data_IF_118425458661
#
_entry.id   IF_118425458661
#
_cell.length_a   1.000
_cell.length_b   1.000
_cell.length_c   1.000
_cell.angle_alpha   90.00
_cell.angle_beta   90.00
_cell.angle_gamma   90.00
#
_symmetry.space_group_name_H-M   'P 1'
#
loop_
_entity.id
_entity.type
_entity.pdbx_description
1 polymer ?
#
# COMPACT_ATOMS: atom_id res chain seq x y z
N UNK A 1 -1.57 26.54 33.52
CA UNK A 1 -1.06 27.62 32.81
C UNK A 1 -0.84 29.25 32.84
N UNK A 2 -1.43 29.58 34.22
CA UNK A 2 -1.03 30.68 35.06
C UNK A 2 0.26 31.35 35.52
N UNK A 3 0.76 30.04 35.94
CA UNK A 3 2.28 30.40 36.49
C UNK A 3 3.60 30.28 36.14
N UNK A 4 3.17 30.39 34.46
CA UNK A 4 4.20 30.77 33.78
C UNK A 4 4.56 31.78 32.54
N UNK A 5 5.06 32.16 32.67
CA UNK A 5 5.03 33.30 31.48
C UNK A 5 6.11 33.27 30.61
N UNK A 6 5.79 33.05 29.12
CA UNK A 6 5.92 33.19 28.08
C UNK A 6 5.44 31.86 27.59
N UNK A 7 4.60 30.96 27.90
CA UNK A 7 4.28 29.82 26.82
C UNK A 7 3.26 30.55 26.09
N UNK A 8 3.22 30.46 24.92
CA UNK A 8 2.04 31.09 23.78
C UNK A 8 1.55 29.58 23.25
N UNK A 9 0.39 28.87 23.49
CA UNK A 9 0.40 27.51 22.87
C UNK A 9 -0.02 27.97 21.73
N UNK A 10 0.12 27.58 20.02
CA UNK A 10 -0.61 27.97 19.04
C UNK A 10 -0.38 26.13 18.25
N UNK A 11 -1.74 25.90 18.41
CA UNK A 11 -1.94 24.16 17.72
C UNK A 11 -1.98 24.28 16.60
N UNK A 12 -1.55 25.04 15.42
CA UNK A 12 -0.78 25.41 14.21
C UNK A 12 0.49 24.95 14.50
N UNK A 13 1.17 25.65 15.27
CA UNK A 13 3.02 25.10 15.76
C UNK A 13 2.88 23.76 16.57
N UNK A 14 1.67 23.69 17.28
CA UNK A 14 2.51 22.61 18.37
C UNK A 14 1.89 21.53 18.65
N UNK A 15 0.84 21.08 17.40
CA UNK A 15 0.35 19.97 16.89
C UNK A 15 1.10 18.55 16.14
N UNK A 16 0.78 17.89 16.96
CA UNK A 16 1.71 16.30 16.45
C UNK A 16 0.66 16.06 14.89
N UNK A 17 1.68 15.23 13.70
CA UNK A 17 0.64 14.60 12.35
C UNK A 17 1.54 13.47 12.21
N UNK A 18 0.76 12.67 11.34
CA UNK A 18 0.87 11.27 11.21
C UNK A 18 0.30 11.19 9.55
N UNK A 19 1.02 11.50 8.24
CA UNK A 19 0.51 10.75 6.94
C UNK A 19 0.92 10.24 6.51
N UNK A 20 -0.15 8.73 6.96
CA UNK A 20 -0.50 7.32 6.85
C UNK A 20 -0.60 6.45 5.42
N UNK A 21 0.31 5.97 4.45
CA UNK A 21 -0.13 5.56 3.74
C UNK A 21 -1.30 4.16 3.74
N UNK A 22 -2.47 4.54 3.49
CA UNK A 22 -3.44 3.81 3.47
C UNK A 22 -3.58 1.71 3.32
N UNK A 23 -2.84 1.93 2.16
CA UNK A 23 -2.46 0.32 1.72
C UNK A 23 -1.45 -0.26 2.38
N UNK A 24 -0.24 0.56 2.43
CA UNK A 24 1.03 0.34 3.35
C UNK A 24 1.27 0.39 5.22
N UNK A 25 0.32 0.95 5.27
CA UNK A 25 0.51 1.53 6.65
C UNK A 25 1.67 2.22 6.81
N UNK A 26 2.40 2.65 6.01
CA UNK A 26 4.15 2.77 6.26
C UNK A 26 3.58 4.80 6.41
N UNK A 27 4.21 5.47 7.60
CA UNK A 27 4.71 6.95 7.44
C UNK A 27 4.94 7.19 6.49
N UNK A 28 4.67 8.28 5.59
CA UNK A 28 5.37 9.15 4.09
C UNK A 28 5.40 10.78 4.89
N UNK A 29 4.53 11.19 6.14
CA UNK A 29 5.72 12.38 6.74
C UNK A 29 5.33 11.91 8.38
N UNK A 30 5.83 12.46 8.85
CA UNK A 30 5.63 12.81 10.62
C UNK A 30 6.07 13.92 11.12
N UNK A 31 5.64 14.40 12.29
CA UNK A 31 5.78 16.03 12.76
C UNK A 31 5.48 15.40 14.56
N UNK A 32 6.28 15.04 15.18
CA UNK A 32 6.30 14.37 16.80
C UNK A 32 6.61 15.52 17.24
N UNK A 33 5.55 16.15 17.95
CA UNK A 33 6.04 17.28 19.23
C UNK A 33 5.77 17.23 20.77
N UNK A 34 6.59 17.27 21.91
CA UNK A 34 6.22 16.86 23.06
C UNK A 34 7.06 18.14 24.16
N UNK A 35 6.87 18.57 24.95
CA UNK A 35 6.82 18.82 25.89
C UNK A 35 7.39 17.84 27.07
N UNK A 36 8.64 18.17 28.00
CA UNK A 36 8.96 17.48 29.18
C UNK A 36 8.65 18.61 30.00
N UNK A 37 7.99 18.24 31.30
CA UNK A 37 7.76 19.33 32.50
C UNK A 37 8.15 18.55 33.98
N UNK A 38 8.94 19.21 34.60
CA UNK A 38 9.31 19.26 36.15
C UNK A 38 8.23 19.39 37.12
N UNK A 39 8.01 18.33 37.73
CA UNK A 39 6.82 18.89 38.48
C UNK A 39 7.32 18.99 40.27
N UNK A 40 7.40 20.27 40.48
CA UNK A 40 7.99 20.34 42.07
C UNK A 40 7.01 19.99 42.76
N UNK A 41 7.25 19.36 43.73
CA UNK A 41 6.43 19.04 44.89
C UNK A 41 6.13 20.30 46.03
N UNK A 42 6.47 20.20 47.05
CA UNK A 42 6.28 21.42 48.25
C UNK A 42 7.92 21.10 48.38
N UNK A 43 8.33 22.49 48.08
CA UNK A 43 9.87 22.41 48.44
C UNK A 43 10.33 23.40 49.54
N UNK A 44 8.83 23.80 50.30
CA UNK A 44 9.32 24.29 51.50
C UNK A 44 10.59 23.91 52.25
N UNK A 45 10.70 22.73 52.89
CA UNK A 45 12.00 22.36 53.49
C UNK A 45 13.17 22.62 52.45
N UNK A 46 13.09 22.90 51.81
CA UNK A 46 14.58 23.47 51.02
C UNK A 46 14.95 24.86 50.71
N UNK A 47 15.94 25.32 51.51
CA UNK A 47 16.74 26.64 51.51
C UNK A 47 17.15 26.57 49.96
N UNK A 48 16.63 28.06 49.56
CA UNK A 48 16.47 28.94 48.02
C UNK A 48 15.47 27.99 46.97
N UNK A 49 15.16 27.35 47.57
CA UNK A 49 13.81 26.33 46.43
C UNK A 49 12.30 26.83 46.63
N UNK A 50 12.03 27.68 48.12
CA UNK A 50 10.86 27.56 48.43
C UNK A 50 9.92 28.60 47.07
N UNK A 51 10.29 29.18 46.13
CA UNK A 51 9.41 29.87 45.31
C UNK A 51 9.11 28.93 43.71
N UNK A 52 9.42 27.87 43.83
CA UNK A 52 9.58 26.85 43.36
C UNK A 52 8.35 25.52 43.56
N UNK A 53 7.87 25.93 45.03
CA UNK A 53 7.11 24.87 45.65
C UNK A 53 6.10 24.54 44.80
N UNK A 54 5.29 23.85 44.71
CA UNK A 54 4.04 23.55 44.10
C UNK A 54 3.87 23.83 42.55
N UNK A 55 5.00 24.23 41.79
CA UNK A 55 4.96 24.24 40.56
C UNK A 55 5.20 23.64 39.42
N UNK A 56 4.97 23.59 38.24
CA UNK A 56 5.42 22.79 37.05
C UNK A 56 5.96 23.69 35.93
N UNK A 57 7.37 23.32 35.98
CA UNK A 57 8.06 24.07 34.71
C UNK A 57 8.33 23.33 34.12
N UNK A 58 8.41 24.04 32.98
CA UNK A 58 8.67 23.26 31.48
C UNK A 58 10.06 23.32 31.16
N UNK A 59 10.82 21.98 31.24
CA UNK A 59 12.49 21.90 31.10
C UNK A 59 12.75 21.82 29.60
N UNK A 60 12.10 21.42 28.36
CA UNK A 60 12.79 21.05 27.17
C UNK A 60 11.40 20.61 26.15
N UNK A 61 11.13 21.17 25.15
CA UNK A 61 10.73 21.02 24.06
C UNK A 61 11.61 20.66 22.87
N UNK A 62 11.19 19.37 22.11
CA UNK A 62 11.46 18.92 20.95
C UNK A 62 10.71 18.33 20.25
N UNK A 63 10.92 18.30 19.05
CA UNK A 63 10.34 18.04 18.00
C UNK A 63 11.00 16.97 16.48
N UNK A 64 10.49 15.54 16.83
CA UNK A 64 10.80 14.65 15.85
C UNK A 64 10.28 14.79 14.54
N UNK A 65 11.09 15.30 13.44
CA UNK A 65 10.22 15.43 12.30
C UNK A 65 10.98 14.38 11.04
N UNK A 66 9.61 13.65 10.12
CA UNK A 66 10.24 13.26 8.67
C UNK A 66 9.56 13.70 7.87
N UNK A 67 10.06 15.19 7.16
CA UNK A 67 9.70 15.76 5.94
C UNK A 67 9.30 14.90 5.01
N UNK A 68 9.92 13.87 4.37
CA UNK A 68 9.32 12.96 3.79
C UNK A 68 10.02 11.73 2.99
N UNK A 69 9.80 10.74 2.65
CA UNK A 69 10.65 9.69 1.97
C UNK A 69 11.65 10.33 1.71
N UNK A 70 12.94 9.58 1.35
CA UNK A 70 14.11 10.09 0.33
C UNK A 70 13.59 9.01 -0.99
N UNK A 71 13.73 10.33 -2.24
CA UNK A 71 13.62 10.34 -3.58
C UNK A 71 13.54 8.96 -3.99
N UNK A 72 14.82 8.22 -3.83
CA UNK A 72 15.07 6.76 -3.62
C UNK A 72 14.09 5.61 -3.32
N UNK A 73 13.53 5.67 -2.07
CA UNK A 73 12.97 4.77 -1.34
C UNK A 73 11.00 5.45 -2.00
N UNK A 74 10.70 6.67 -1.90
CA UNK A 74 9.60 6.84 -2.91
C UNK A 74 9.15 6.21 -4.02
N UNK A 75 10.58 6.16 -5.04
CA UNK A 75 10.07 5.49 -6.46
C UNK A 75 9.73 4.20 -6.05
N UNK A 76 10.69 3.47 -4.85
CA UNK A 76 10.30 2.09 -4.84
C UNK A 76 9.27 1.80 -4.30
N UNK A 77 8.48 2.49 -3.34
CA UNK A 77 7.48 2.49 -2.75
C UNK A 77 6.34 2.66 -3.71
N UNK A 78 6.23 3.69 -4.93
CA UNK A 78 5.21 3.89 -5.79
C UNK A 78 5.18 2.43 -6.76
N UNK A 79 6.85 2.12 -6.87
CA UNK A 79 6.99 0.94 -7.85
C UNK A 79 6.18 -0.21 -7.37
N UNK A 80 6.80 -0.73 -6.14
CA UNK A 80 5.92 -1.94 -5.53
C UNK A 80 4.34 -1.95 -5.19
N UNK A 81 3.45 -0.89 -4.96
CA UNK A 81 2.38 -0.46 -4.21
C UNK A 81 1.24 -0.20 -5.57
N UNK A 82 2.13 0.30 -6.55
CA UNK A 82 1.28 0.61 -8.11
C UNK A 82 1.50 0.33 -9.05
N UNK A 83 2.99 0.29 -9.42
CA UNK A 83 2.87 -1.08 -10.67
C UNK A 83 3.08 -2.02 -11.11
N UNK A 84 3.44 -2.86 -9.51
CA UNK A 84 3.92 -4.09 -9.64
C UNK A 84 2.25 -4.90 -9.82
N UNK A 85 1.21 -4.27 -8.66
CA UNK A 85 0.02 -4.89 -8.95
C UNK A 85 -0.44 -4.90 -10.27
N UNK A 86 -0.11 -3.55 -10.60
CA UNK A 86 -1.13 -3.50 -11.80
C UNK A 86 -0.49 -3.75 -13.15
N UNK A 87 0.95 -4.72 -13.06
CA UNK A 87 1.27 -4.95 -14.16
C UNK A 87 1.37 -6.73 -13.86
N UNK A 88 1.03 -6.90 -12.56
CA UNK A 88 -0.05 -8.46 -12.32
C UNK A 88 -1.04 -8.82 -12.98
N UNK A 89 -1.77 -7.93 -12.47
CA UNK A 89 -3.39 -8.08 -13.16
C UNK A 89 -3.05 -7.90 -14.81
N UNK A 90 -2.41 -6.95 -15.61
CA UNK A 90 -2.40 -6.95 -17.04
C UNK A 90 -1.82 -8.64 -17.67
N UNK A 91 -1.04 -8.73 -16.86
CA UNK A 91 -0.07 -9.83 -17.32
C UNK A 91 -0.84 -11.43 -17.26
N UNK A 92 -2.07 -11.36 -16.06
CA UNK A 92 -2.33 -12.60 -15.81
C UNK A 92 -4.10 -12.49 -16.44
N UNK A 93 -4.26 -11.38 -17.30
CA UNK A 93 -5.57 -11.23 -17.58
C UNK A 93 -4.99 -11.30 -18.91
N UNK A 94 -3.76 -10.68 -19.99
CA UNK A 94 -3.60 -11.18 -20.94
C UNK A 94 -3.17 -12.44 -21.57
N UNK A 95 -2.23 -13.39 -20.19
CA UNK A 95 -1.89 -14.61 -20.58
C UNK A 95 -2.95 -15.40 -20.51
N UNK A 96 -4.94 -15.28 -19.83
CA UNK A 96 -5.67 -15.84 -19.84
C UNK A 96 -6.61 -15.79 -20.78
N UNK A 97 -6.73 -14.36 -21.67
CA UNK A 97 -7.12 -14.01 -22.79
C UNK A 97 -6.48 -14.85 -23.96
N UNK A 98 -4.89 -14.86 -24.02
CA UNK A 98 -3.99 -15.65 -25.14
C UNK A 98 -4.48 -16.75 -25.12
N UNK A 99 -4.26 -17.60 -23.94
CA UNK A 99 -4.86 -19.30 -23.80
C UNK A 99 -6.44 -19.34 -24.17
N UNK A 100 -7.35 -18.82 -23.66
CA UNK A 100 -8.76 -18.67 -24.20
C UNK A 100 -8.65 -18.73 -26.08
N UNK A 101 -7.75 -17.83 -26.21
CA UNK A 101 -7.90 -17.85 -27.90
C UNK A 101 -7.54 -19.01 -28.93
N UNK A 102 -6.24 -19.66 -27.87
CA UNK A 102 -5.55 -20.35 -28.44
C UNK A 102 -6.07 -22.22 -28.02
N UNK A 103 -7.20 -22.46 -27.19
CA UNK A 103 -7.84 -23.49 -26.91
C UNK A 103 -9.31 -23.13 -28.01
N UNK A 104 -9.99 -22.17 -28.04
CA UNK A 104 -10.90 -22.10 -29.34
C UNK A 104 -10.27 -22.33 -30.08
N UNK A 105 -9.49 -21.84 -30.89
CA UNK A 105 -8.56 -21.95 -32.32
C UNK A 105 -8.12 -24.08 -32.40
N UNK A 106 -7.48 -24.50 -31.32
CA UNK A 106 -7.89 -25.58 -31.25
C UNK A 106 -8.92 -26.98 -30.95
N UNK A 107 -10.06 -26.50 -30.88
CA UNK A 107 -11.24 -26.69 -30.84
C UNK A 107 -11.64 -26.66 -32.23
N UNK A 108 -11.63 -25.67 -32.70
CA UNK A 108 -12.17 -25.55 -33.82
C UNK A 108 -11.38 -26.63 -35.24
N UNK A 109 -9.94 -26.19 -34.95
CA UNK A 109 -9.16 -27.21 -36.03
C UNK A 109 -9.53 -28.81 -35.51
N UNK A 110 -9.86 -29.42 -34.45
CA UNK A 110 -9.81 -30.65 -34.16
C UNK A 110 -11.48 -30.63 -34.65
N UNK A 111 -11.94 -30.38 -34.50
CA UNK A 111 -13.73 -30.40 -34.94
C UNK A 111 -13.57 -30.26 -36.73
N UNK A 112 -13.42 -29.57 -37.40
CA UNK A 112 -13.04 -29.25 -38.85
C UNK A 112 -12.53 -30.32 -39.12
N UNK A 113 -11.12 -31.62 -38.64
CA UNK A 113 -10.48 -32.39 -39.04
C UNK A 113 -11.72 -33.41 -38.71
N UNK A 114 -12.17 -33.53 -37.60
CA UNK A 114 -12.59 -35.07 -37.24
C UNK A 114 -14.32 -35.34 -38.12
N UNK A 115 -14.96 -33.57 -38.62
CA UNK A 115 -16.10 -33.22 -39.48
C UNK A 115 -15.67 -33.97 -40.89
N UNK A 116 -14.03 -33.60 -41.44
CA UNK A 116 -13.54 -33.88 -42.74
C UNK A 116 -13.37 -35.48 -42.54
N UNK A 117 -12.77 -36.09 -41.86
CA UNK A 117 -12.68 -37.58 -41.51
C UNK A 117 -13.65 -38.46 -41.77
N UNK A 118 -14.86 -37.69 -41.24
CA UNK A 118 -16.04 -38.86 -41.18
C UNK A 118 -16.60 -38.20 -42.16
N UNK A 119 -16.49 -37.68 -42.92
CA UNK A 119 -17.16 -37.44 -44.55
C UNK A 119 -16.58 -37.60 -45.74
N UNK A 120 -14.74 -38.32 -45.26
CA UNK A 120 -14.46 -38.88 -46.42
C UNK A 120 -14.67 -40.68 -46.12
N UNK A 121 -14.77 -40.82 -45.01
CA UNK A 121 -15.13 -42.20 -44.44
C UNK A 121 -16.70 -42.56 -45.24
N UNK A 122 -17.35 -42.17 -44.98
CA UNK A 122 -18.68 -41.89 -45.05
C UNK A 122 -19.12 -42.05 -47.06
N UNK A 123 -18.12 -41.27 -47.52
CA UNK A 123 -18.21 -41.20 -49.06
C UNK A 123 -17.51 -42.65 -49.63
N UNK A 124 -16.95 -43.26 -49.03
CA UNK A 124 -15.49 -44.55 -49.09
C UNK A 124 -17.16 -45.62 -49.02
N UNK A 125 -17.24 -45.67 -47.68
CA UNK A 125 -18.39 -46.55 -47.11
C UNK A 125 -19.75 -46.54 -48.21
N UNK A 126 -19.88 -45.35 -49.38
CA UNK A 126 -21.24 -45.56 -50.21
C UNK A 126 -20.58 -45.75 -51.25
N UNK A 127 -19.54 -45.10 -51.51
CA UNK A 127 -18.83 -46.14 -53.23
C UNK A 127 -18.66 -47.82 -52.82
N UNK A 128 -18.50 -48.27 -51.65
CA UNK A 128 -17.89 -49.79 -51.52
C UNK A 128 -19.26 -50.20 -51.80
N UNK A 129 -20.56 -49.47 -50.83
CA UNK A 129 -21.52 -50.16 -51.00
C UNK A 129 -22.35 -50.52 -52.70
N UNK A 130 -22.06 -48.84 -53.22
CA UNK A 130 -22.41 -49.00 -55.01
C UNK A 130 -21.76 -49.80 -55.61
N UNK A 131 -20.38 -50.16 -55.32
CA UNK A 131 -19.73 -51.40 -56.24
C UNK A 131 -20.07 -52.78 -55.89
N UNK A 132 -21.01 -53.01 -54.55
CA UNK A 132 -21.11 -54.14 -54.46
C UNK A 132 -22.58 -54.61 -54.62
N UNK A 133 -22.90 -53.80 -55.84
CA UNK A 133 -24.58 -54.03 -56.47
C UNK A 133 -24.55 -54.28 -57.64
#
# INVERSE_FOLDING_TARGET
>A
LEHVNGSQPDPKLHRSHFMINPVSGLPLELSVKFQINMVLDDLSGMKHCERFSNLVVPALWFEITMPGLPKSLLSRFIFYLKILPFGDQVVKHSLLAFGGILLLVAITKVSLTLSSAYSSAYRISNELRESLW
#
